data_IF_789224440778
#
_entry.id   IF_789224440778
#
_cell.length_a   1.000
_cell.length_b   1.000
_cell.length_c   1.000
_cell.angle_alpha   90.00
_cell.angle_beta   90.00
_cell.angle_gamma   90.00
#
_symmetry.space_group_name_H-M   'P 1'
#
loop_
_entity.id
_entity.type
_entity.pdbx_description
1 polymer ?
#
# COMPACT_ATOMS: atom_id res chain seq x y z
N UNK A 1 0.00 -24.95 26.60
CA UNK A 1 -0.12 -23.10 27.05
C UNK A 1 -0.39 -22.81 25.57
N UNK A 2 -1.66 -22.79 24.86
CA UNK A 2 -1.51 -22.88 23.09
C UNK A 2 -2.35 -20.93 23.45
N UNK A 3 -1.30 -20.43 23.17
CA UNK A 3 -1.66 -18.98 22.96
C UNK A 3 -2.27 -18.87 21.90
N UNK A 4 -3.62 -18.90 21.98
CA UNK A 4 -4.28 -18.58 20.53
C UNK A 4 -3.94 -16.99 20.06
N UNK A 5 -3.49 -16.74 19.03
CA UNK A 5 -3.13 -15.53 18.28
C UNK A 5 -4.31 -15.18 18.32
N UNK A 6 -5.03 -14.08 19.22
CA UNK A 6 -6.57 -13.18 18.57
C UNK A 6 -6.28 -12.82 17.16
N UNK A 7 -6.75 -13.14 16.14
CA UNK A 7 -6.77 -12.36 14.99
C UNK A 7 -7.12 -10.64 15.26
N UNK A 8 -6.01 -9.64 15.47
CA UNK A 8 -6.28 -8.44 15.59
C UNK A 8 -7.36 -8.27 14.44
N UNK A 9 -8.05 -7.36 14.47
CA UNK A 9 -8.84 -6.75 13.89
C UNK A 9 -8.41 -5.69 12.66
N UNK A 10 -8.48 -6.18 11.47
CA UNK A 10 -7.64 -5.34 10.27
C UNK A 10 -8.62 -4.81 9.78
N UNK A 11 -8.14 -3.30 9.63
CA UNK A 11 -9.37 -2.63 8.89
C UNK A 11 -8.91 -2.58 7.25
N UNK A 12 -9.67 -2.49 6.74
CA UNK A 12 -9.26 -2.46 5.26
C UNK A 12 -10.11 -1.21 4.50
N UNK A 13 -9.25 -0.42 3.89
CA UNK A 13 -9.52 0.98 3.31
C UNK A 13 -9.76 0.42 1.66
N UNK A 14 -10.84 1.00 0.92
CA UNK A 14 -11.97 0.97 -0.03
C UNK A 14 -11.90 2.29 -0.83
N UNK A 15 -10.79 2.44 -1.45
CA UNK A 15 -10.67 4.05 -2.75
C UNK A 15 -11.10 2.94 -3.90
N UNK A 16 -11.92 3.82 -4.68
CA UNK A 16 -12.17 4.40 -6.09
C UNK A 16 -10.79 4.39 -6.75
N UNK A 17 -11.43 4.61 -8.08
CA UNK A 17 -10.49 4.48 -9.20
C UNK A 17 -9.10 3.77 -9.12
N UNK A 18 -7.85 4.71 -8.68
CA UNK A 18 -6.66 4.38 -8.67
C UNK A 18 -6.06 2.57 -7.93
N UNK A 19 -6.55 2.69 -7.01
CA UNK A 19 -6.72 1.12 -6.61
C UNK A 19 -7.22 -0.48 -7.02
N UNK A 20 -8.99 -0.06 -8.15
CA UNK A 20 -8.99 -0.78 -8.81
C UNK A 20 -8.27 -1.30 -9.66
N UNK A 21 -7.30 -0.26 -10.45
CA UNK A 21 -7.20 -0.27 -11.28
C UNK A 21 -5.97 -0.94 -11.44
N UNK A 22 -4.75 -0.39 -10.59
CA UNK A 22 -3.68 -1.70 -10.05
C UNK A 22 -4.04 -2.75 -9.16
N UNK A 23 -5.02 -2.69 -8.32
CA UNK A 23 -5.30 -4.38 -7.80
C UNK A 23 -4.55 -3.69 -6.41
N UNK A 24 -4.40 -3.32 -5.83
CA UNK A 24 -3.43 -3.34 -4.22
C UNK A 24 -4.62 -3.25 -3.63
N UNK A 25 -4.45 -3.40 -2.21
CA UNK A 25 -4.73 -3.20 -0.62
C UNK A 25 -4.41 -2.70 0.09
N UNK A 26 -4.98 -1.63 0.90
CA UNK A 26 -4.65 -0.85 2.05
C UNK A 26 -5.11 -1.50 2.91
N UNK A 27 -4.42 -1.90 4.24
CA UNK A 27 -5.11 -2.02 5.50
C UNK A 27 -4.35 -1.62 6.30
N UNK A 28 -5.19 -1.23 7.68
CA UNK A 28 -4.27 -0.81 8.77
C UNK A 28 -4.48 -2.19 9.72
N UNK A 29 -3.63 -2.12 10.53
CA UNK A 29 -3.52 -3.02 11.98
C UNK A 29 -3.70 -2.72 13.51
N UNK A 30 -4.08 -3.33 14.30
CA UNK A 30 -4.26 -2.88 15.60
C UNK A 30 -3.51 -1.74 16.31
N UNK A 31 -2.18 -1.49 15.42
CA UNK A 31 -1.33 -1.02 16.12
C UNK A 31 -1.10 0.67 15.60
N UNK A 32 -2.25 0.47 14.12
CA UNK A 32 -2.21 1.20 13.34
C UNK A 32 -1.38 1.38 12.72
N UNK A 33 -0.37 0.66 11.69
CA UNK A 33 0.47 0.75 10.76
C UNK A 33 -0.28 0.55 9.49
N UNK A 34 -0.14 1.36 8.46
CA UNK A 34 -0.42 0.81 7.15
C UNK A 34 0.03 -0.23 6.38
N UNK A 35 -0.31 -0.93 5.85
CA UNK A 35 0.24 -2.07 4.96
C UNK A 35 -0.57 -1.60 3.34
N UNK A 36 0.12 -1.87 2.14
CA UNK A 36 0.06 -2.12 1.11
C UNK A 36 0.00 -3.25 0.75
N UNK A 37 -0.51 -3.98 -0.46
CA UNK A 37 -0.05 -5.01 -1.23
C UNK A 37 -0.21 -5.17 -1.76
N UNK A 38 0.21 -5.60 -2.97
CA UNK A 38 -0.27 -6.18 -4.34
C UNK A 38 0.25 -7.40 -5.30
N UNK A 39 -0.35 -8.45 -5.36
CA UNK A 39 -0.21 -9.82 -5.96
C UNK A 39 0.28 -9.20 -7.42
N UNK A 40 1.27 -9.61 -7.58
CA UNK A 40 1.38 -9.31 -9.20
C UNK A 40 1.38 -9.93 -10.18
N UNK A 41 0.75 -9.68 -11.28
CA UNK A 41 0.02 -10.06 -12.38
C UNK A 41 0.95 -9.23 -13.80
N UNK A 42 0.76 -9.60 -14.52
CA UNK A 42 1.35 -8.89 -15.98
C UNK A 42 1.22 -8.11 -16.62
N UNK A 43 0.18 -7.19 -15.92
CA UNK A 43 0.13 -6.04 -16.19
C UNK A 43 0.80 -4.90 -15.38
N UNK A 44 1.52 -5.47 -14.59
CA UNK A 44 2.31 -4.72 -13.44
C UNK A 44 3.40 -4.64 -13.75
N UNK A 45 3.99 -5.54 -14.74
CA UNK A 45 5.50 -5.85 -15.33
C UNK A 45 5.45 -4.68 -16.45
N UNK A 46 7.16 -4.23 -16.25
CA UNK A 46 7.78 -3.31 -17.57
C UNK A 46 8.06 -4.50 -18.84
N UNK A 47 8.11 -3.46 -19.56
CA UNK A 47 8.69 -4.52 -20.79
C UNK A 47 10.11 -5.05 -20.86
N UNK A 48 10.58 -4.83 -19.64
CA UNK A 48 11.85 -6.27 -19.42
C UNK A 48 11.33 -7.42 -18.37
N UNK A 49 10.08 -7.39 -17.91
CA UNK A 49 8.99 -8.57 -17.07
C UNK A 49 9.47 -8.34 -16.02
N UNK A 50 9.75 -7.40 -15.24
CA UNK A 50 9.98 -7.26 -13.86
C UNK A 50 8.86 -6.18 -13.45
N UNK A 51 8.74 -5.88 -12.54
CA UNK A 51 7.68 -4.75 -11.79
C UNK A 51 8.56 -3.41 -12.36
N UNK A 52 7.17 -3.09 -13.03
CA UNK A 52 7.35 -1.35 -13.48
C UNK A 52 7.23 -0.42 -12.13
N UNK A 53 8.64 0.36 -11.97
CA UNK A 53 9.26 1.02 -11.37
C UNK A 53 7.90 2.18 -10.69
N UNK A 54 6.90 2.38 -11.52
CA UNK A 54 5.90 3.53 -11.40
C UNK A 54 5.13 2.46 -10.47
N UNK A 55 4.84 1.24 -10.55
CA UNK A 55 4.07 0.42 -9.51
C UNK A 55 4.63 0.54 -7.99
N UNK A 56 5.93 0.33 -7.84
CA UNK A 56 6.42 0.96 -6.41
C UNK A 56 6.14 2.08 -5.98
N UNK A 57 6.49 3.34 -6.84
CA UNK A 57 5.69 4.60 -6.55
C UNK A 57 4.59 4.67 -6.53
N UNK A 58 3.96 4.05 -6.81
CA UNK A 58 2.28 3.87 -6.48
C UNK A 58 1.99 3.76 -4.88
N UNK A 59 2.92 2.37 -4.92
CA UNK A 59 2.16 1.81 -3.47
C UNK A 59 3.03 2.47 -2.05
N UNK A 60 4.16 2.80 -2.99
CA UNK A 60 4.98 3.85 -1.60
C UNK A 60 3.75 5.24 -1.07
N UNK A 61 3.25 6.03 -2.84
CA UNK A 61 2.54 7.17 -1.90
C UNK A 61 1.22 6.87 -1.17
N UNK A 62 0.53 5.85 -2.09
CA UNK A 62 -0.48 5.39 -1.24
C UNK A 62 -0.50 5.27 0.13
N UNK A 63 0.90 4.23 1.10
CA UNK A 63 1.45 3.75 2.16
C UNK A 63 1.37 5.46 2.63
N UNK A 64 1.77 6.05 2.34
CA UNK A 64 2.36 7.86 2.84
C UNK A 64 1.45 8.21 3.24
N UNK A 65 0.00 8.41 2.16
CA UNK A 65 -0.94 9.27 2.33
C UNK A 65 -1.66 8.77 3.20
N UNK A 66 -2.22 7.37 3.67
CA UNK A 66 -2.93 7.09 4.54
C UNK A 66 -2.30 7.14 5.93
N UNK A 67 -0.95 6.67 5.93
CA UNK A 67 -0.27 7.12 6.80
C UNK A 67 -0.66 8.47 7.43
N UNK A 68 0.11 9.27 7.41
CA UNK A 68 -0.36 10.61 6.80
C UNK A 68 -1.76 11.19 7.36
N UNK A 69 -2.55 11.18 6.73
CA UNK A 69 -3.95 10.97 6.85
C UNK A 69 -4.28 10.48 8.22
N UNK A 70 -3.95 9.32 8.74
CA UNK A 70 -4.29 8.58 9.91
C UNK A 70 -3.85 9.65 11.44
N UNK A 71 -2.22 10.09 10.56
CA UNK A 71 -1.87 10.99 12.06
C UNK A 71 -2.87 12.22 12.20
N UNK A 72 -3.49 12.91 10.70
CA UNK A 72 -3.74 14.03 11.30
C UNK A 72 -5.07 13.99 11.80
N UNK A 73 -5.79 12.93 11.29
CA UNK A 73 -7.43 12.19 11.85
C UNK A 73 -7.13 11.19 11.90
N UNK A 74 -7.62 10.41 12.97
CA UNK A 74 -7.69 9.08 13.37
C UNK A 74 -8.84 8.31 12.57
N UNK A 75 -9.76 8.97 11.93
CA UNK A 75 -11.14 8.64 11.32
C UNK A 75 -10.51 8.74 9.93
N UNK A 76 -9.39 9.23 9.48
CA UNK A 76 -9.33 9.21 8.02
C UNK A 76 -9.68 10.20 7.14
N UNK A 77 -10.19 11.63 7.69
CA UNK A 77 -10.94 11.95 6.77
C UNK A 77 -9.71 13.37 5.98
N UNK A 78 -8.33 13.90 6.84
CA UNK A 78 -7.95 14.38 6.62
C UNK A 78 -6.68 14.49 5.01
N UNK A 79 -7.26 15.68 5.01
CA UNK A 79 -6.80 15.73 3.47
C UNK A 79 -5.38 16.21 3.07
N UNK A 80 -4.73 14.99 2.67
CA UNK A 80 -3.51 15.30 2.22
C UNK A 80 -3.06 15.26 0.60
N UNK A 81 -1.61 15.56 0.58
CA UNK A 81 -1.09 15.55 -0.82
C UNK A 81 0.50 15.29 -0.88
N UNK A 82 0.57 14.39 -1.62
CA UNK A 82 2.09 14.64 -1.82
C UNK A 82 2.92 15.41 -2.41
N UNK A 83 3.41 16.30 -1.88
CA UNK A 83 4.11 16.99 -2.63
C UNK A 83 5.36 16.87 -3.50
N UNK A 84 6.04 15.59 -2.84
CA UNK A 84 7.28 15.41 -3.33
C UNK A 84 7.62 14.17 -2.75
N UNK A 85 7.97 12.93 -3.83
CA UNK A 85 8.34 11.47 -2.85
C UNK A 85 9.94 11.15 -4.23
N UNK A 86 10.76 10.63 -2.79
CA UNK A 86 11.98 10.55 -3.59
C UNK A 86 11.63 9.04 -2.97
N UNK A 87 12.31 8.09 -3.99
CA UNK A 87 12.42 6.22 -3.91
C UNK A 87 14.00 5.89 -4.65
N UNK A 88 14.62 4.99 -3.92
CA UNK A 88 15.94 4.40 -4.49
C UNK A 88 15.51 2.91 -4.66
N UNK A 89 15.72 2.76 -5.92
CA UNK A 89 15.23 0.87 -6.07
C UNK A 89 16.52 0.23 -6.59
N UNK A 90 15.99 -0.64 -4.89
CA UNK A 90 17.94 -1.64 -4.80
C UNK A 90 17.77 -3.03 -5.42
N UNK A 91 16.83 -3.10 -5.28
CA UNK A 91 16.52 -4.95 -6.38
C UNK A 91 15.29 -5.00 -7.41
N UNK A 92 15.14 -5.69 -8.24
CA UNK A 92 13.73 -6.22 -9.28
C UNK A 92 13.35 -7.42 -8.32
N UNK A 93 12.02 -7.16 -8.78
CA UNK A 93 11.17 -8.84 -8.66
C UNK A 93 10.19 -8.64 -9.78
N UNK A 94 9.75 -9.68 -10.43
CA UNK A 94 9.31 -10.11 -11.07
C UNK A 94 8.04 -11.28 -10.79
N UNK A 95 7.74 -11.55 -9.68
CA UNK A 95 6.64 -12.34 -9.21
C UNK A 95 6.47 -12.07 -8.21
N UNK A 96 5.61 -12.80 -7.21
CA UNK A 96 4.60 -12.51 -5.64
C UNK A 96 3.80 -11.83 -5.83
#
# INVERSE_FOLDING_TARGET
>A
MTSDSEAQAVEVVSDPGCQQMVGYQTQFDAAGTCRVTLDLAARHLNRHRILHGGMVATLMDVACGHTAGRYFDPEGNASVVTVALNLSYIASTSAG
#
